data_IF_910539593546
#
_entry.id   IF_910539593546
#
_cell.length_a   1.000
_cell.length_b   1.000
_cell.length_c   1.000
_cell.angle_alpha   90.00
_cell.angle_beta   90.00
_cell.angle_gamma   90.00
#
_symmetry.space_group_name_H-M   'P 1'
#
loop_
_entity.id
_entity.type
_entity.pdbx_description
1 polymer ?
#
# COMPACT_ATOMS: atom_id res chain seq x y z
N UNK A 1 4.09 35.12 13.82
CA UNK A 1 4.11 34.29 12.52
C UNK A 1 5.03 33.43 12.30
N UNK A 2 5.29 32.52 12.26
CA UNK A 2 6.41 31.65 12.02
C UNK A 2 5.89 30.21 11.24
N UNK A 3 6.28 30.23 10.10
CA UNK A 3 5.56 28.99 8.96
C UNK A 3 6.78 28.03 9.65
N UNK A 4 6.18 26.79 10.29
CA UNK A 4 6.93 25.52 10.62
C UNK A 4 7.10 24.96 9.10
N UNK A 5 8.18 25.89 8.74
CA UNK A 5 8.91 24.69 7.39
C UNK A 5 8.90 23.11 7.50
N UNK A 6 7.71 22.19 7.08
CA UNK A 6 7.60 20.59 7.56
C UNK A 6 9.18 20.78 6.33
N UNK A 7 9.88 20.20 7.42
CA UNK A 7 10.99 19.51 7.10
C UNK A 7 11.12 18.20 6.49
N UNK A 8 10.57 18.20 5.18
CA UNK A 8 10.18 16.70 4.59
C UNK A 8 11.74 16.25 4.23
N UNK A 9 12.17 16.18 4.46
CA UNK A 9 13.74 14.91 5.24
C UNK A 9 13.72 13.75 4.89
N UNK A 10 13.68 12.94 3.53
CA UNK A 10 13.13 11.57 3.45
C UNK A 10 14.62 10.74 4.09
N UNK A 11 14.40 10.26 4.83
CA UNK A 11 14.78 9.49 5.79
C UNK A 11 14.61 8.36 5.58
N UNK A 12 15.78 6.88 6.34
CA UNK A 12 15.54 5.79 5.80
C UNK A 12 14.28 5.12 6.93
N UNK A 13 14.06 5.86 7.70
CA UNK A 13 13.14 5.44 8.52
C UNK A 13 11.55 6.39 8.25
N UNK A 14 11.34 7.22 7.20
CA UNK A 14 10.39 7.79 6.87
C UNK A 14 10.43 6.77 5.88
N UNK A 15 10.81 6.39 4.41
CA UNK A 15 10.90 5.44 3.62
C UNK A 15 10.09 4.10 4.38
N UNK A 16 10.63 3.44 5.15
CA UNK A 16 10.12 2.38 5.61
C UNK A 16 9.00 2.62 6.24
N UNK A 17 8.63 3.48 6.72
CA UNK A 17 7.29 3.96 6.83
C UNK A 17 6.38 3.76 6.71
N UNK A 18 6.43 4.50 5.42
CA UNK A 18 6.00 4.24 3.87
C UNK A 18 5.94 2.92 3.87
N UNK A 19 6.78 2.31 3.43
CA UNK A 19 6.90 0.68 3.02
C UNK A 19 5.57 0.20 3.48
N UNK A 20 5.19 0.44 5.22
CA UNK A 20 4.56 -0.61 6.20
C UNK A 20 3.19 0.02 5.60
N UNK A 21 3.16 1.88 5.79
CA UNK A 21 1.84 2.00 5.51
C UNK A 21 0.89 1.90 4.10
N UNK A 22 2.00 1.41 2.77
CA UNK A 22 1.61 0.80 1.65
C UNK A 22 1.32 -0.57 1.98
N UNK A 23 1.65 -1.66 2.78
CA UNK A 23 1.38 -2.65 3.21
C UNK A 23 -0.28 -2.99 3.56
N UNK A 24 -0.44 -1.53 4.89
CA UNK A 24 -1.43 -1.92 5.59
C UNK A 24 -2.85 -1.48 4.54
N UNK A 25 -2.23 -0.42 4.14
CA UNK A 25 -3.32 -0.20 2.85
C UNK A 25 -4.00 -1.66 1.96
N UNK A 26 -2.86 -2.55 1.77
CA UNK A 26 -3.01 -3.11 0.96
C UNK A 26 -3.94 -4.52 1.18
N UNK A 27 -3.48 -4.49 2.62
CA UNK A 27 -4.13 -5.31 3.89
C UNK A 27 -5.90 -5.05 3.77
N UNK A 28 -6.08 -3.74 4.16
CA UNK A 28 -6.90 -3.19 4.28
C UNK A 28 -8.04 -3.45 2.86
N UNK A 29 -7.67 -3.11 1.74
CA UNK A 29 -8.22 -3.34 0.96
C UNK A 29 -8.71 -4.76 0.54
N UNK A 30 -7.58 -5.56 0.71
CA UNK A 30 -7.80 -7.25 0.41
C UNK A 30 -9.26 -7.68 1.56
N UNK A 31 -9.16 -6.66 2.45
CA UNK A 31 -9.94 -7.48 3.80
C UNK A 31 -11.84 -7.19 2.92
N UNK A 32 -11.60 -5.77 2.07
CA UNK A 32 -13.41 -5.52 1.64
C UNK A 32 -13.70 -6.74 0.59
N UNK A 33 -12.90 -7.72 0.05
CA UNK A 33 -13.48 -8.43 -0.57
C UNK A 33 -14.50 -9.45 0.13
N UNK A 34 -14.04 -9.94 0.97
CA UNK A 34 -15.50 -10.91 2.24
C UNK A 34 -16.54 -10.24 1.85
N UNK A 35 -16.39 -9.10 2.75
CA UNK A 35 -17.69 -7.80 2.94
C UNK A 35 -18.54 -7.46 1.99
N UNK A 36 -18.03 -7.55 0.73
CA UNK A 36 -18.51 -7.29 -0.65
C UNK A 36 -19.01 -8.51 -1.49
N UNK A 37 -18.40 -10.15 -1.14
CA UNK A 37 -19.17 -11.65 -1.46
C UNK A 37 -20.57 -11.15 -0.37
N UNK A 38 -20.44 -11.16 0.69
CA UNK A 38 -21.45 -11.17 1.28
C UNK A 38 -22.47 -10.14 1.58
N UNK A 39 -22.39 -8.77 1.09
CA UNK A 39 -23.28 -7.67 0.39
C UNK A 39 -24.13 -8.48 -0.59
N UNK A 40 -23.04 -9.12 -2.03
CA UNK A 40 -23.87 -9.41 -3.21
C UNK A 40 -24.42 -10.41 -2.95
N UNK A 41 -24.31 -11.27 -1.74
CA UNK A 41 -25.28 -12.43 -1.86
C UNK A 41 -26.50 -12.19 -0.87
N UNK A 42 -26.55 -11.60 -0.40
CA UNK A 42 -26.91 -10.50 0.75
C UNK A 42 -28.19 -9.84 -0.04
N UNK A 43 -28.03 -9.31 -1.06
CA UNK A 43 -28.94 -8.34 -2.14
C UNK A 43 -29.34 -9.34 -3.13
N UNK A 44 -28.73 -10.70 -3.39
CA UNK A 44 -29.15 -11.53 -4.09
C UNK A 44 -30.58 -12.09 -3.38
N UNK A 45 -30.90 -12.41 -2.44
CA UNK A 45 -31.55 -13.30 -1.30
C UNK A 45 -33.05 -12.48 -1.45
N UNK A 46 -32.50 -10.81 -1.37
CA UNK A 46 -33.59 -9.87 -0.62
C UNK A 46 -34.30 -9.53 -1.99
N UNK A 47 -33.55 -9.61 -3.63
CA UNK A 47 -34.20 -9.05 -4.65
C UNK A 47 -34.28 -10.15 -5.54
N UNK A 48 -35.58 -11.26 -5.57
CA UNK A 48 -35.74 -12.27 -5.99
C UNK A 48 -36.29 -11.49 -7.18
N UNK A 49 -36.24 -12.02 -8.62
CA UNK A 49 -36.90 -12.19 -9.90
C UNK A 49 -36.87 -10.36 -10.36
N UNK A 50 -35.60 -9.85 -9.58
CA UNK A 50 -34.86 -8.62 -9.92
C UNK A 50 -34.02 -8.52 -11.20
N UNK A 51 -33.97 -7.87 -12.38
CA UNK A 51 -32.81 -8.30 -13.66
C UNK A 51 -31.34 -7.34 -12.83
N UNK A 52 -31.76 -6.10 -12.29
CA UNK A 52 -30.06 -6.13 -11.50
C UNK A 52 -29.30 -7.48 -10.78
N UNK A 53 -30.09 -7.81 -9.82
CA UNK A 53 -29.27 -9.11 -9.49
C UNK A 53 -28.05 -9.85 -10.55
N UNK A 54 -28.87 -10.46 -11.93
CA UNK A 54 -27.80 -10.86 -12.53
C UNK A 54 -26.32 -10.19 -13.19
N UNK A 55 -26.33 -8.76 -12.57
CA UNK A 55 -25.18 -7.82 -13.25
C UNK A 55 -24.61 -7.92 -11.33
N UNK A 56 -24.92 -8.67 -10.68
CA UNK A 56 -23.67 -8.58 -9.23
C UNK A 56 -22.58 -9.48 -9.61
N UNK A 57 -22.60 -10.80 -10.27
CA UNK A 57 -21.67 -11.39 -10.41
C UNK A 57 -20.61 -10.65 -11.10
N UNK A 58 -20.62 -9.78 -12.36
CA UNK A 58 -20.11 -9.10 -12.93
C UNK A 58 -19.44 -7.77 -12.18
N UNK A 59 -20.34 -6.80 -11.34
CA UNK A 59 -19.64 -6.69 -10.61
C UNK A 59 -18.69 -6.54 -9.36
N UNK A 60 -19.04 -8.16 -9.12
CA UNK A 60 -17.89 -8.69 -8.06
C UNK A 60 -16.47 -8.89 -8.70
N UNK A 61 -16.49 -9.57 -10.06
CA UNK A 61 -15.50 -9.81 -10.74
C UNK A 61 -14.72 -8.52 -10.89
N UNK A 62 -15.51 -7.37 -11.27
CA UNK A 62 -14.43 -6.07 -11.73
C UNK A 62 -13.87 -5.42 -10.36
N UNK A 63 -14.40 -5.87 -9.34
CA UNK A 63 -14.05 -5.20 -7.87
C UNK A 63 -12.92 -5.87 -7.68
N UNK A 64 -12.98 -7.79 -7.78
CA UNK A 64 -12.10 -8.61 -7.19
C UNK A 64 -10.55 -8.03 -8.25
N UNK A 65 -10.92 -7.87 -9.55
CA UNK A 65 -9.74 -6.91 -10.35
C UNK A 65 -9.17 -6.33 -9.94
N UNK A 66 -10.03 -5.21 -9.48
CA UNK A 66 -9.37 -3.65 -9.26
C UNK A 66 -8.76 -4.10 -7.80
N UNK A 67 -9.34 -4.99 -7.23
CA UNK A 67 -8.82 -4.93 -5.41
C UNK A 67 -7.03 -5.80 -5.42
N UNK A 68 -7.36 -6.98 -6.61
CA UNK A 68 -5.97 -7.38 -6.87
C UNK A 68 -5.02 -6.27 -7.87
N UNK A 69 -5.62 -5.57 -8.51
CA UNK A 69 -4.51 -4.46 -9.07
C UNK A 69 -3.64 -3.58 -8.51
N UNK A 70 -4.67 -2.76 -7.29
CA UNK A 70 -4.40 -1.85 -6.25
C UNK A 70 -3.69 -2.70 -5.40
N UNK A 71 -3.95 -3.80 -4.56
CA UNK A 71 -2.37 -4.61 -3.49
C UNK A 71 -1.50 -4.59 -4.85
N UNK A 72 -1.20 -5.46 -5.68
CA UNK A 72 0.22 -5.41 -6.27
C UNK A 72 0.69 -4.38 -6.42
N UNK A 73 0.23 -2.66 -6.93
CA UNK A 73 0.65 -1.61 -6.87
C UNK A 73 1.00 -1.21 -5.48
N UNK A 74 0.44 -1.40 -4.82
CA UNK A 74 0.33 -1.06 -3.28
C UNK A 74 1.83 -2.08 -2.94
N UNK A 75 2.37 -2.99 -3.25
CA UNK A 75 2.91 -3.66 -3.18
C UNK A 75 4.20 -3.64 -3.60
N UNK A 76 4.34 -3.26 -5.04
CA UNK A 76 5.77 -3.13 -5.57
C UNK A 76 5.94 -1.33 -5.05
N UNK A 77 5.05 -0.79 -4.76
CA UNK A 77 5.52 0.41 -3.97
C UNK A 77 5.89 0.04 -2.61
N UNK A 78 6.09 -0.43 -1.61
CA UNK A 78 6.64 -1.16 -0.17
C UNK A 78 7.62 -1.29 -0.80
N UNK A 79 7.79 -2.15 -1.21
CA UNK A 79 9.30 -2.98 -2.50
C UNK A 79 10.16 -1.85 -2.50
N UNK A 80 9.96 -1.28 -3.19
CA UNK A 80 10.84 0.51 -3.74
C UNK A 80 10.82 1.16 -2.93
N UNK A 81 9.83 1.33 -1.34
CA UNK A 81 10.23 2.25 -0.42
C UNK A 81 11.73 1.35 0.63
N UNK A 82 11.29 0.28 0.59
CA UNK A 82 12.41 -0.73 1.30
C UNK A 82 13.78 -0.87 0.51
N UNK A 83 13.79 -0.90 -0.86
CA UNK A 83 15.03 -0.87 -1.75
C UNK A 83 15.51 0.74 -1.45
N UNK A 84 15.16 1.48 -1.62
CA UNK A 84 15.36 3.39 -1.18
C UNK A 84 16.17 3.08 0.00
N UNK A 85 15.55 2.91 1.08
CA UNK A 85 15.95 2.98 2.63
C UNK A 85 17.13 2.18 2.51
N UNK A 86 17.68 0.87 1.93
CA UNK A 86 18.78 0.13 1.96
C UNK A 86 19.45 0.32 1.36
N UNK A 87 19.46 1.40 0.28
CA UNK A 87 20.33 1.99 -0.42
C UNK A 87 20.99 3.61 0.61
N UNK A 88 20.19 3.97 1.11
CA UNK A 88 20.71 5.27 2.33
C UNK A 88 21.57 4.47 3.28
N UNK A 89 20.93 3.62 3.77
CA UNK A 89 22.13 3.02 5.25
C UNK A 89 22.90 2.75 4.68
N UNK A 90 23.19 2.00 3.31
CA UNK A 90 24.58 1.83 2.52
C UNK A 90 25.33 2.55 2.09
N UNK A 91 24.86 3.89 1.80
CA UNK A 91 25.79 4.85 1.43
C UNK A 91 26.10 5.92 2.44
N UNK A 92 25.08 5.41 3.76
CA UNK A 92 25.68 6.12 5.16
C UNK A 92 26.59 5.29 5.87
N UNK A 93 26.71 4.19 5.50
CA UNK A 93 27.36 3.27 6.48
C UNK A 93 29.16 3.63 5.65
N UNK A 94 29.21 3.59 4.27
CA UNK A 94 30.09 3.64 3.27
C UNK A 94 30.90 4.78 4.08
N UNK A 95 29.97 5.97 3.83
CA UNK A 95 30.56 7.50 4.05
C UNK A 95 31.12 7.10 5.74
N UNK A 96 30.70 6.73 6.37
CA UNK A 96 30.68 6.64 7.64
C UNK A 96 32.44 6.00 7.94
N UNK A 97 32.35 4.99 7.42
CA UNK A 97 33.43 4.29 7.24
C UNK A 97 34.81 4.22 6.98
N UNK A 98 34.42 5.84 5.18
CA UNK A 98 35.82 6.20 4.99
C UNK A 98 36.09 7.75 5.79
N UNK A 99 34.71 7.95 6.54
CA UNK A 99 35.38 9.25 7.95
C UNK A 99 36.23 8.39 8.47
N UNK A 100 35.57 7.53 9.14
CA UNK A 100 36.92 6.81 10.27
C UNK A 100 37.91 6.65 9.86
N UNK A 101 38.16 6.40 8.05
CA UNK A 101 39.71 5.63 8.01
C UNK A 101 40.66 7.24 8.09
N UNK A 102 39.95 8.34 7.32
CA UNK A 102 40.65 9.86 6.84
C UNK A 102 40.85 10.19 8.54
N UNK A 103 39.73 9.78 9.32
CA UNK A 103 40.14 11.29 10.40
C UNK A 103 40.10 10.45 12.09
N UNK A 104 39.95 9.13 11.87
CA UNK A 104 39.93 8.34 12.96
C UNK A 104 41.39 7.71 13.42
#
# INVERSE_FOLDING_TARGET
MGEGAANVSVTTDWLRKRADDCDDCANAIGQQLGPASDACETIRQAAPGWEFVNSLPDMRTRWEELNNLLRERLGDGAKKFRACADQYDHNESAISTLLHAIFG
#
